data_IF_437761766116
#
_entry.id   IF_437761766116
#
_cell.length_a   1.000
_cell.length_b   1.000
_cell.length_c   1.000
_cell.angle_alpha   90.00
_cell.angle_beta   90.00
_cell.angle_gamma   90.00
#
_symmetry.space_group_name_H-M   'P 1'
#
loop_
_entity.id
_entity.type
_entity.pdbx_description
1 polymer ?
#
# COMPACT_ATOMS: atom_id res chain seq x y z
N UNK A 1 32.81 28.50 -4.00
CA UNK A 1 32.16 28.67 -2.51
C UNK A 1 31.32 29.79 -2.29
N UNK A 2 29.61 28.88 -2.49
CA UNK A 2 28.76 29.78 -2.48
C UNK A 2 27.52 29.19 -1.77
N UNK A 3 26.97 30.31 -0.79
CA UNK A 3 26.74 29.73 0.39
C UNK A 3 24.93 29.29 0.39
N UNK A 4 24.91 27.92 0.57
CA UNK A 4 23.57 27.50 0.53
C UNK A 4 22.82 28.20 1.74
N UNK A 5 21.82 29.32 1.52
CA UNK A 5 20.59 29.52 2.46
C UNK A 5 19.59 28.83 2.48
N UNK A 6 19.36 27.95 3.25
CA UNK A 6 18.77 27.16 3.37
C UNK A 6 17.03 27.90 3.61
N UNK A 7 16.32 27.67 2.83
CA UNK A 7 14.90 28.52 2.53
C UNK A 7 13.86 27.31 3.68
N UNK A 8 13.56 27.96 5.19
CA UNK A 8 12.54 27.06 6.17
C UNK A 8 11.61 27.94 5.93
N UNK A 9 9.83 26.79 5.90
CA UNK A 9 8.75 26.90 5.21
C UNK A 9 7.88 28.38 5.24
N UNK A 10 8.74 28.67 6.28
CA UNK A 10 7.59 29.89 6.96
C UNK A 10 7.63 31.51 6.96
N UNK A 11 8.80 31.85 6.69
CA UNK A 11 9.12 33.67 6.14
C UNK A 11 10.18 33.38 5.30
N UNK A 12 9.30 33.51 3.85
CA UNK A 12 10.43 33.96 2.52
C UNK A 12 9.93 35.82 2.77
N UNK A 13 10.74 36.60 3.33
CA UNK A 13 10.84 37.95 3.43
C UNK A 13 11.94 38.44 1.77
N UNK A 14 11.27 38.63 1.02
CA UNK A 14 11.49 38.75 -0.29
C UNK A 14 12.06 40.40 -0.41
N UNK A 15 13.06 40.65 0.30
CA UNK A 15 13.74 42.40 0.40
C UNK A 15 13.92 42.34 -1.43
N UNK A 16 13.24 43.17 -1.60
CA UNK A 16 13.74 43.48 -2.99
C UNK A 16 12.91 43.42 -4.59
N UNK A 17 12.46 44.34 -5.06
CA UNK A 17 11.61 45.01 -6.15
C UNK A 17 10.98 43.47 -6.77
N UNK A 18 9.84 44.60 -7.76
CA UNK A 18 8.57 43.50 -7.96
C UNK A 18 8.86 43.42 -9.69
N UNK A 19 10.05 42.77 -10.15
CA UNK A 19 10.41 42.52 -11.54
C UNK A 19 11.02 40.79 -11.58
N UNK A 20 10.84 40.21 -10.40
CA UNK A 20 11.60 38.55 -10.64
C UNK A 20 10.56 37.58 -10.46
N UNK A 21 8.99 38.06 -10.31
CA UNK A 21 7.46 36.77 -10.13
C UNK A 21 7.62 36.44 -11.64
N UNK A 22 7.90 36.87 -12.74
CA UNK A 22 7.60 35.86 -13.84
C UNK A 22 8.46 34.94 -14.20
N UNK A 23 9.92 35.39 -14.01
CA UNK A 23 11.58 34.37 -14.35
C UNK A 23 11.40 33.55 -13.26
N UNK A 24 11.17 33.43 -12.01
CA UNK A 24 11.11 32.28 -11.14
C UNK A 24 9.91 31.10 -11.82
N UNK A 25 8.76 31.81 -12.30
CA UNK A 25 7.14 31.05 -12.25
C UNK A 25 7.98 30.14 -13.90
N UNK A 26 8.43 30.76 -14.64
CA UNK A 26 8.80 30.19 -16.15
C UNK A 26 9.91 28.85 -15.91
N UNK A 27 10.76 29.10 -14.70
CA UNK A 27 11.82 27.90 -14.47
C UNK A 27 11.34 26.71 -13.99
N UNK A 28 10.19 27.38 -13.14
CA UNK A 28 9.30 25.66 -12.63
C UNK A 28 8.79 25.16 -13.82
N UNK A 29 8.29 25.91 -14.80
CA UNK A 29 7.49 25.32 -16.13
C UNK A 29 8.45 24.58 -17.30
N UNK A 30 9.94 24.70 -16.75
CA UNK A 30 11.03 24.12 -17.93
C UNK A 30 11.65 22.91 -17.07
N UNK A 31 11.14 22.28 -16.02
CA UNK A 31 11.75 21.65 -15.51
C UNK A 31 10.28 20.62 -15.20
N UNK A 32 10.50 19.16 -15.69
CA UNK A 32 9.46 18.22 -15.14
C UNK A 32 9.21 17.81 -14.04
N UNK A 33 7.56 17.91 -13.00
CA UNK A 33 7.82 17.29 -12.18
C UNK A 33 8.31 16.04 -11.73
N UNK A 34 8.57 15.12 -12.89
CA UNK A 34 9.34 13.79 -13.19
C UNK A 34 10.83 13.99 -13.16
N UNK A 35 11.48 14.95 -13.42
CA UNK A 35 12.76 15.61 -13.20
C UNK A 35 13.56 15.68 -12.23
N UNK A 36 12.66 16.65 -11.30
CA UNK A 36 12.89 16.82 -9.72
C UNK A 36 12.42 15.24 -8.96
N UNK A 37 11.47 14.29 -9.37
CA UNK A 37 11.35 13.08 -8.53
C UNK A 37 12.76 12.45 -9.08
N UNK A 38 13.63 12.63 -10.43
CA UNK A 38 14.73 11.38 -10.17
C UNK A 38 16.03 12.81 -10.01
N UNK A 39 16.11 13.75 -9.94
CA UNK A 39 17.42 14.27 -9.19
C UNK A 39 17.38 14.29 -7.54
N UNK A 40 16.60 13.57 -7.02
CA UNK A 40 16.35 13.24 -6.01
C UNK A 40 17.08 12.00 -5.15
N UNK A 41 17.21 10.98 -6.27
CA UNK A 41 17.76 9.47 -6.66
C UNK A 41 19.26 9.86 -6.45
N UNK A 42 19.73 11.05 -6.92
CA UNK A 42 21.52 11.16 -6.96
C UNK A 42 21.94 11.44 -6.09
N UNK A 43 21.68 11.79 -4.95
CA UNK A 43 22.17 11.49 -3.51
C UNK A 43 21.43 9.99 -3.03
N UNK A 44 22.03 9.19 -3.00
CA UNK A 44 21.80 7.87 -2.47
C UNK A 44 22.25 7.76 -0.97
N UNK A 45 21.47 8.57 -0.11
CA UNK A 45 21.44 8.17 1.70
C UNK A 45 21.05 6.78 1.83
N UNK A 46 23.08 5.91 1.44
CA UNK A 46 22.66 4.68 1.82
C UNK A 46 22.05 3.96 2.88
N UNK A 47 21.99 4.83 4.34
CA UNK A 47 20.93 4.77 4.96
C UNK A 47 19.52 4.70 4.27
N UNK A 48 18.98 5.36 3.81
CA UNK A 48 17.64 5.74 2.90
C UNK A 48 17.35 4.16 2.06
N UNK A 49 18.34 3.49 1.25
CA UNK A 49 18.46 2.50 0.93
C UNK A 49 18.29 1.18 1.57
N UNK A 50 18.99 1.09 2.65
CA UNK A 50 19.42 0.18 3.58
C UNK A 50 17.37 -0.05 4.16
N UNK A 51 17.45 1.08 4.64
CA UNK A 51 15.99 0.92 5.50
C UNK A 51 14.38 0.44 4.25
N UNK A 52 14.78 1.47 3.03
CA UNK A 52 14.02 0.54 2.30
C UNK A 52 13.53 -0.74 1.65
N UNK A 53 14.87 -1.37 1.29
CA UNK A 53 15.54 -2.85 1.21
C UNK A 53 14.74 -3.63 2.18
N UNK A 54 15.01 -3.02 3.89
CA UNK A 54 14.80 -4.12 4.92
C UNK A 54 12.93 -4.21 5.07
N UNK A 55 12.38 -2.88 4.95
CA UNK A 55 10.66 -2.45 4.84
C UNK A 55 10.28 -3.68 3.81
N UNK A 56 10.85 -3.27 2.42
CA UNK A 56 10.58 -4.12 1.23
C UNK A 56 10.68 -5.96 1.52
N UNK A 57 11.84 -6.13 2.12
CA UNK A 57 11.94 -7.73 2.88
C UNK A 57 10.80 -8.18 3.61
N UNK A 58 10.48 -7.28 4.69
CA UNK A 58 9.18 -7.94 5.89
C UNK A 58 7.95 -7.51 5.38
N UNK A 59 7.71 -6.80 4.04
CA UNK A 59 6.59 -6.67 3.59
C UNK A 59 6.51 -8.05 2.87
N UNK A 60 7.43 -8.41 1.77
CA UNK A 60 7.52 -9.87 1.45
C UNK A 60 7.50 -10.94 2.48
N UNK A 61 8.14 -10.95 3.57
CA UNK A 61 8.44 -11.75 4.87
C UNK A 61 6.70 -11.92 5.12
N UNK A 62 5.90 -10.85 5.90
CA UNK A 62 4.52 -10.94 5.62
C UNK A 62 3.77 -11.75 5.27
N UNK A 63 3.75 -11.82 4.26
CA UNK A 63 3.24 -12.49 3.13
C UNK A 63 2.87 -13.77 3.38
N UNK A 64 4.65 -14.37 3.36
CA UNK A 64 5.18 -15.74 3.88
C UNK A 64 4.95 -16.26 4.61
N UNK A 65 5.19 -15.71 6.04
CA UNK A 65 4.44 -16.19 7.07
C UNK A 65 2.77 -16.07 7.53
N UNK A 66 2.24 -15.57 6.85
CA UNK A 66 0.75 -15.71 6.49
C UNK A 66 0.39 -17.14 5.68
N UNK A 67 1.22 -17.39 4.92
CA UNK A 67 0.74 -19.10 4.23
C UNK A 67 1.48 -20.23 5.44
N UNK A 68 2.50 -19.51 6.12
CA UNK A 68 2.37 -20.96 7.35
C UNK A 68 1.91 -20.53 7.82
N UNK A 69 0.91 -19.89 8.64
CA UNK A 69 0.20 -19.87 9.52
C UNK A 69 -1.07 -20.81 9.09
N UNK A 70 -1.51 -19.93 7.65
CA UNK A 70 -2.54 -21.53 6.88
C UNK A 70 -2.24 -22.54 7.12
N UNK A 71 -0.78 -23.10 6.59
CA UNK A 71 -0.53 -24.50 7.12
C UNK A 71 -0.63 -24.96 8.41
N UNK A 72 -0.50 -24.09 9.08
CA UNK A 72 -0.85 -24.50 10.62
C UNK A 72 -2.28 -24.66 10.90
N UNK A 73 -3.34 -24.43 10.16
CA UNK A 73 -4.68 -24.68 10.56
C UNK A 73 -5.52 -23.59 10.15
N UNK A 74 -4.87 -21.69 10.30
CA UNK A 74 -5.22 -20.78 10.41
C UNK A 74 -5.92 -19.97 9.48
N UNK A 75 -7.27 -19.28 10.28
CA UNK A 75 -8.14 -18.92 8.94
C UNK A 75 -7.08 -16.98 8.25
N UNK A 76 -7.50 -17.29 7.37
CA UNK A 76 -7.37 -15.48 6.60
C UNK A 76 -7.79 -14.45 7.35
N UNK A 77 -9.21 -14.62 7.88
CA UNK A 77 -9.22 -13.42 8.78
C UNK A 77 -9.19 -13.42 10.67
N UNK A 78 -8.73 -14.12 10.94
CA UNK A 78 -7.51 -14.12 12.20
C UNK A 78 -6.10 -13.70 12.07
N UNK A 79 -5.86 -13.63 10.86
CA UNK A 79 -4.74 -13.30 10.70
C UNK A 79 -4.51 -12.02 10.67
N UNK A 80 -5.33 -11.31 9.52
CA UNK A 80 -5.80 -10.14 8.81
C UNK A 80 -6.38 -9.27 10.62
N UNK A 81 -6.89 -10.06 11.29
CA UNK A 81 -7.40 -9.12 12.54
C UNK A 81 -5.78 -8.50 13.46
N UNK A 82 -5.45 -10.01 13.85
CA UNK A 82 -3.92 -9.49 14.37
C UNK A 82 -3.40 -8.35 13.59
N UNK A 83 -3.25 -8.70 12.73
CA UNK A 83 -2.47 -8.02 12.06
C UNK A 83 -2.45 -6.63 11.69
N UNK A 84 -3.75 -5.87 11.48
CA UNK A 84 -4.76 -4.64 11.92
C UNK A 84 -4.34 -4.21 12.97
N UNK A 85 -4.80 -4.68 14.32
CA UNK A 85 -4.37 -4.21 15.38
C UNK A 85 -3.27 -4.19 15.88
N UNK A 86 -2.51 -5.48 15.66
CA UNK A 86 -0.75 -4.82 15.76
C UNK A 86 0.12 -3.69 15.41
N UNK A 87 -0.73 -3.76 13.87
CA UNK A 87 -0.47 -2.26 13.12
C UNK A 87 -0.48 -0.99 13.75
N UNK A 88 -2.03 -1.44 13.83
CA UNK A 88 -2.87 0.09 14.18
C UNK A 88 -1.99 0.43 16.21
N UNK A 89 -2.37 -0.45 16.68
CA UNK A 89 -1.59 -0.51 18.24
C UNK A 89 0.16 0.07 18.08
N UNK A 90 0.78 -0.27 17.39
CA UNK A 90 2.39 -0.33 17.38
C UNK A 90 2.36 1.42 17.01
N UNK A 91 1.96 1.78 15.32
CA UNK A 91 1.70 3.00 14.62
C UNK A 91 1.09 3.91 16.05
N UNK A 92 0.45 3.36 16.73
CA UNK A 92 -0.29 4.74 17.48
C UNK A 92 0.50 5.01 18.90
N UNK A 93 1.33 3.45 19.34
CA UNK A 93 2.00 3.98 20.74
C UNK A 93 3.42 4.37 19.89
N UNK A 94 3.59 4.62 18.71
CA UNK A 94 4.67 5.58 17.69
C UNK A 94 4.33 7.24 17.86
N UNK A 95 3.08 7.27 17.35
CA UNK A 95 2.44 8.61 17.70
C UNK A 95 2.84 9.34 19.10
N UNK A 96 2.07 8.21 19.52
CA UNK A 96 1.86 8.90 21.27
C UNK A 96 3.13 9.35 21.48
N UNK A 97 4.33 8.40 21.32
CA UNK A 97 5.89 8.67 22.06
C UNK A 97 6.21 9.95 20.93
N UNK A 98 5.79 10.36 19.77
CA UNK A 98 6.95 11.48 19.30
C UNK A 98 6.01 12.64 19.12
N UNK A 99 4.75 12.55 20.23
CA UNK A 99 3.59 14.07 20.39
C UNK A 99 3.15 14.07 19.20
N UNK A 100 3.42 13.68 18.18
CA UNK A 100 2.73 13.78 16.54
C UNK A 100 0.99 14.65 16.92
N UNK A 101 0.58 15.70 15.79
CA UNK A 101 -0.78 15.49 15.91
C UNK A 101 -1.46 13.98 15.41
N UNK A 102 -2.78 13.88 16.30
CA UNK A 102 -3.31 13.12 15.66
C UNK A 102 -4.85 13.20 15.41
N UNK A 103 -4.54 14.61 15.10
CA UNK A 103 -6.07 14.91 14.52
C UNK A 103 -6.27 15.32 13.03
N UNK A 104 -6.77 14.27 12.37
CA UNK A 104 -7.04 14.95 10.88
C UNK A 104 -7.95 15.81 10.79
N UNK A 105 -8.01 16.94 10.05
CA UNK A 105 -9.18 17.81 9.55
C UNK A 105 -10.52 16.97 9.24
N UNK A 106 -11.55 17.57 9.66
CA UNK A 106 -12.63 16.65 9.48
C UNK A 106 -13.20 16.36 7.86
N UNK A 107 -13.28 17.22 7.08
CA UNK A 107 -13.24 17.21 5.84
C UNK A 107 -12.01 16.05 5.07
N UNK A 108 -11.30 15.64 5.59
CA UNK A 108 -10.38 14.38 5.18
C UNK A 108 -10.59 13.47 5.98
N UNK A 109 -11.46 13.26 6.76
CA UNK A 109 -11.56 11.70 7.43
C UNK A 109 -12.86 10.93 6.51
N UNK A 110 -13.64 11.64 5.86
CA UNK A 110 -14.57 10.90 4.94
C UNK A 110 -13.66 9.79 3.72
N UNK A 111 -12.93 10.08 2.95
CA UNK A 111 -12.15 9.87 2.19
C UNK A 111 -10.62 9.20 3.22
N UNK A 112 -10.28 9.15 4.39
CA UNK A 112 -9.26 8.20 4.87
C UNK A 112 -10.35 6.92 5.12
N UNK A 113 -11.63 7.19 5.88
CA UNK A 113 -11.93 6.28 6.14
C UNK A 113 -12.54 5.24 4.93
N UNK A 114 -12.80 6.02 3.98
CA UNK A 114 -13.14 5.06 2.65
C UNK A 114 -12.25 4.51 1.71
N UNK A 115 -10.88 4.85 2.10
CA UNK A 115 -9.28 4.33 1.57
C UNK A 115 -9.36 2.96 3.04
N UNK A 116 -9.70 2.78 4.01
CA UNK A 116 -9.57 2.24 4.71
C UNK A 116 -9.92 0.69 4.41
N UNK A 117 -11.62 1.57 4.39
CA UNK A 117 -12.28 0.44 3.48
C UNK A 117 -12.00 -0.62 2.52
N UNK A 118 -11.55 0.14 1.03
CA UNK A 118 -10.47 -0.45 0.20
C UNK A 118 -9.53 -1.19 0.62
N UNK A 119 -8.66 -0.71 1.54
CA UNK A 119 -7.37 -1.25 2.28
C UNK A 119 -7.97 -2.42 2.74
N UNK A 120 -9.12 -2.49 3.65
CA UNK A 120 -9.98 -4.26 4.09
C UNK A 120 -9.91 -4.81 2.69
N UNK A 121 -11.07 -4.38 1.78
CA UNK A 121 -10.93 -5.02 1.13
C UNK A 121 -10.18 -5.43 -0.01
N UNK A 122 -8.93 -4.98 -0.39
CA UNK A 122 -7.80 -5.74 -0.99
C UNK A 122 -7.21 -6.44 -0.05
N UNK A 123 -6.76 -6.14 1.56
CA UNK A 123 -5.91 -7.16 2.20
C UNK A 123 -6.54 -8.40 2.15
N UNK A 124 -8.44 -8.48 2.39
CA UNK A 124 -8.96 -9.45 2.58
C UNK A 124 -8.72 -10.95 1.22
N UNK A 125 -9.25 -9.88 -0.26
CA UNK A 125 -9.33 -10.19 -1.16
C UNK A 125 -7.58 -11.20 -1.21
N UNK A 126 -6.14 -10.53 -0.93
CA UNK A 126 -5.15 -11.12 -1.38
C UNK A 126 -4.59 -12.33 -0.41
N UNK A 127 -5.29 -12.09 1.19
CA UNK A 127 -5.00 -12.92 2.09
C UNK A 127 -5.64 -14.62 1.96
N UNK A 128 -6.90 -14.12 1.39
CA UNK A 128 -8.16 -15.45 1.15
C UNK A 128 -7.98 -15.33 -0.47
N UNK A 129 -7.07 -15.53 -1.43
CA UNK A 129 -6.94 -15.74 -2.70
C UNK A 129 -5.57 -17.14 -1.91
N UNK A 130 -4.81 -16.49 -1.11
CA UNK A 130 -3.85 -17.42 -0.48
C UNK A 130 -4.10 -18.86 -0.29
N UNK A 131 -5.57 -18.71 0.95
CA UNK A 131 -6.28 -19.98 1.58
C UNK A 131 -6.56 -20.89 0.09
N UNK A 132 -7.05 -20.62 -0.98
CA UNK A 132 -7.34 -21.03 -2.50
C UNK A 132 -6.06 -21.81 -3.32
N UNK A 133 -4.74 -20.71 -3.64
CA UNK A 133 -4.11 -20.62 -4.64
C UNK A 133 -2.97 -20.58 -3.84
N UNK A 134 -1.59 -21.33 -4.91
CA UNK A 134 0.00 -20.62 -3.72
C UNK A 134 -0.14 -19.39 -4.11
N UNK A 135 0.91 -18.63 -3.08
CA UNK A 135 1.78 -17.39 -3.15
C UNK A 135 1.88 -17.06 -4.28
N UNK A 136 2.53 -17.53 -4.56
CA UNK A 136 3.46 -17.01 -5.82
C UNK A 136 2.17 -16.61 -7.04
N UNK A 137 0.71 -17.27 -7.28
CA UNK A 137 0.14 -17.73 -8.43
C UNK A 137 -0.72 -16.11 -7.75
N UNK A 138 -0.86 -16.34 -6.96
CA UNK A 138 -1.52 -15.29 -6.03
C UNK A 138 -0.98 -13.17 -6.17
N UNK A 139 0.11 -13.62 -6.40
CA UNK A 139 0.86 -12.90 -6.24
C UNK A 139 1.03 -11.86 -7.65
N UNK A 140 0.99 -12.95 -8.58
CA UNK A 140 1.77 -12.70 -10.29
C UNK A 140 0.15 -12.15 -10.68
N UNK A 141 -0.92 -12.62 -10.11
CA UNK A 141 -2.47 -11.96 -10.38
C UNK A 141 -2.41 -10.70 -9.46
N UNK A 142 -1.85 -10.37 -8.65
CA UNK A 142 -2.24 -8.99 -7.81
C UNK A 142 -1.25 -8.24 -8.59
N UNK A 143 -0.32 -8.18 -8.98
CA UNK A 143 1.00 -7.51 -10.14
C UNK A 143 0.31 -7.36 -11.34
N UNK A 144 -1.44 -7.32 -11.66
CA UNK A 144 -2.21 -6.72 -12.83
C UNK A 144 -2.35 -5.25 -12.26
N UNK A 145 -2.36 -4.92 -11.03
CA UNK A 145 -2.86 -3.82 -10.44
C UNK A 145 -2.12 -2.63 -11.00
N UNK A 146 -0.91 -2.82 -11.99
CA UNK A 146 -0.13 -1.64 -12.27
C UNK A 146 -0.87 -1.35 -13.36
N UNK A 147 -1.42 -2.37 -14.21
CA UNK A 147 -2.24 -2.51 -15.53
C UNK A 147 -3.47 -1.55 -15.32
N UNK A 148 -3.88 -2.24 -14.15
CA UNK A 148 -5.75 -1.20 -13.70
C UNK A 148 -5.34 0.35 -13.66
N UNK A 149 -4.39 0.61 -12.51
CA UNK A 149 -3.38 2.06 -12.46
C UNK A 149 -3.18 2.70 -13.59
N UNK A 150 -2.31 2.46 -14.69
CA UNK A 150 -2.34 3.20 -15.98
C UNK A 150 -3.46 3.04 -17.07
N UNK A 151 -4.61 2.24 -17.01
CA UNK A 151 -6.06 2.11 -17.55
C UNK A 151 -6.94 3.11 -16.81
N UNK A 152 -6.58 3.56 -15.75
CA UNK A 152 -7.56 4.60 -15.05
C UNK A 152 -6.62 5.83 -15.14
N UNK A 153 -5.23 6.21 -15.57
CA UNK A 153 -4.58 7.25 -15.93
C UNK A 153 -4.82 7.64 -16.99
N UNK A 154 -5.21 6.73 -18.15
CA UNK A 154 -6.03 7.01 -19.62
C UNK A 154 -6.73 7.49 -19.26
N UNK A 155 -8.20 7.09 -18.57
CA UNK A 155 -9.29 7.09 -18.63
C UNK A 155 -9.91 8.60 -17.80
N UNK A 156 -8.75 9.19 -17.58
CA UNK A 156 -8.40 9.95 -16.51
C UNK A 156 -7.57 11.46 -17.61
N UNK A 157 -7.61 11.16 -18.56
CA UNK A 157 -7.22 12.13 -19.74
C UNK A 157 -5.37 12.23 -19.28
N UNK A 158 -5.24 12.02 -18.38
CA UNK A 158 -3.76 12.23 -17.69
C UNK A 158 -2.25 11.69 -18.68
N UNK A 159 -2.50 10.83 -19.84
CA UNK A 159 -1.72 9.94 -20.57
C UNK A 159 -2.67 9.52 -21.51
N UNK A 160 -2.02 9.49 -23.23
CA UNK A 160 -1.89 9.11 -24.35
C UNK A 160 -2.23 7.55 -24.32
N UNK A 161 -3.48 7.18 -24.86
CA UNK A 161 -3.15 5.93 -25.22
C UNK A 161 -2.56 5.03 -26.45
N UNK A 162 -1.84 4.55 -25.62
CA UNK A 162 -0.58 3.41 -26.42
C UNK A 162 -1.26 1.82 -26.68
N UNK A 163 -1.47 1.49 -27.55
CA UNK A 163 -2.00 0.19 -28.13
C UNK A 163 -0.64 -1.18 -27.47
N UNK A 164 0.34 -1.13 -27.89
CA UNK A 164 1.08 -2.01 -26.69
C UNK A 164 0.62 -2.46 -24.99
N UNK A 165 -0.07 -1.47 -24.70
CA UNK A 165 -0.70 -1.56 -23.26
C UNK A 165 -1.50 -2.83 -23.18
N UNK A 166 -3.12 -2.37 -24.27
CA UNK A 166 -3.73 -3.46 -24.45
C UNK A 166 -3.20 -4.94 -24.72
N UNK A 167 -1.74 -5.11 -25.77
CA UNK A 167 -1.36 -5.91 -26.37
C UNK A 167 -1.20 -6.84 -24.71
N UNK A 168 0.07 -6.20 -23.99
CA UNK A 168 0.72 -6.81 -22.68
C UNK A 168 -0.65 -7.12 -21.63
N UNK A 169 -1.72 -6.27 -21.73
CA UNK A 169 -3.46 -6.95 -20.64
C UNK A 169 -3.41 -8.07 -21.46
N UNK A 170 -3.84 -8.47 -22.67
CA UNK A 170 -3.98 -9.49 -23.11
C UNK A 170 -3.26 -10.52 -22.91
N UNK A 171 -2.08 -10.26 -23.34
CA UNK A 171 -0.65 -11.55 -22.98
C UNK A 171 -0.67 -11.98 -21.50
N UNK A 172 -0.85 -10.92 -20.89
CA UNK A 172 -0.61 -11.18 -19.03
C UNK A 172 -2.27 -12.08 -19.02
N UNK A 173 -3.29 -11.96 -19.30
CA UNK A 173 -4.49 -12.70 -19.25
C UNK A 173 -4.41 -14.01 -19.99
N UNK A 174 -3.70 -13.97 -21.12
CA UNK A 174 -3.64 -15.72 -21.51
C UNK A 174 -2.36 -16.18 -20.56
N UNK A 175 -1.36 -15.09 -20.22
CA UNK A 175 -0.31 -16.58 -19.17
C UNK A 175 -1.16 -16.54 -17.86
N UNK A 176 -1.85 -15.80 -17.33
CA UNK A 176 -2.72 -16.04 -16.10
C UNK A 176 -3.87 -17.66 -16.23
N UNK A 177 -4.27 -17.48 -17.46
CA UNK A 177 -4.87 -18.50 -18.13
C UNK A 177 -4.10 -20.15 -17.80
N UNK A 178 -2.97 -19.60 -18.60
CA UNK A 178 -2.00 -20.80 -18.76
C UNK A 178 -0.83 -21.39 -17.03
N UNK A 179 -0.56 -20.34 -16.74
CA UNK A 179 -0.36 -20.67 -15.17
C UNK A 179 -1.45 -21.46 -14.29
N UNK A 180 -2.56 -20.83 -14.68
CA UNK A 180 -4.33 -21.61 -13.71
C UNK A 180 -4.42 -23.07 -14.67
N UNK A 181 -4.29 -23.96 -13.74
CA UNK A 181 -4.72 -25.27 -14.46
C UNK A 181 -6.31 -25.38 -14.13
N UNK A 182 -6.66 -24.71 -15.33
CA UNK A 182 -8.09 -24.39 -15.62
C UNK A 182 -9.22 -25.71 -15.89
N UNK A 183 -8.06 -26.21 -16.14
CA UNK A 183 -8.79 -27.66 -16.74
C UNK A 183 -9.00 -29.25 -15.44
N UNK A 184 -7.83 -28.92 -14.12
CA UNK A 184 -7.76 -29.87 -13.00
C UNK A 184 -9.59 -29.53 -11.97
N UNK A 185 -9.65 -30.72 -11.60
CA UNK A 185 -11.32 -30.88 -10.81
C UNK A 185 -11.31 -29.72 -9.72
N UNK A 186 -10.89 -28.74 -9.35
CA UNK A 186 -11.20 -28.25 -8.87
C UNK A 186 -10.66 -26.30 -8.96
N UNK A 187 -11.85 -26.17 -10.16
CA UNK A 187 -11.50 -24.53 -10.43
C UNK A 187 -11.47 -23.55 -9.35
N UNK A 188 -10.31 -22.99 -8.97
CA UNK A 188 -10.41 -22.19 -8.06
C UNK A 188 -10.44 -20.80 -8.39
N UNK A 189 -11.70 -20.91 -9.30
CA UNK A 189 -12.57 -19.24 -9.60
C UNK A 189 -12.72 -18.54 -8.64
N UNK A 190 -12.65 -18.73 -7.20
CA UNK A 190 -13.39 -17.95 -6.12
C UNK A 190 -11.89 -17.23 -5.61
N UNK A 191 -10.54 -18.29 -5.88
CA UNK A 191 -9.17 -17.66 -5.35
C UNK A 191 -9.01 -17.10 -6.27
N UNK A 192 -8.84 -16.53 -7.99
CA UNK A 192 -8.89 -15.81 -8.55
C UNK A 192 -9.72 -14.51 -8.75
N UNK A 193 -10.91 -14.58 -8.08
CA UNK A 193 -11.81 -13.47 -8.21
C UNK A 193 -11.34 -12.96 -6.97
N UNK A 194 -11.13 -13.51 -5.53
CA UNK A 194 -10.23 -12.59 -4.54
C UNK A 194 -8.86 -11.94 -4.80
N UNK A 195 -8.14 -12.83 -5.97
CA UNK A 195 -7.26 -11.80 -5.80
C UNK A 195 -6.79 -10.84 -7.26
N UNK A 196 -7.98 -11.21 -7.86
CA UNK A 196 -8.48 -9.93 -9.29
C UNK A 196 -9.13 -8.91 -8.06
N UNK A 197 -9.64 -9.10 -6.95
CA UNK A 197 -10.39 -8.04 -6.33
C UNK A 197 -9.35 -7.24 -5.37
N UNK A 198 -8.16 -8.01 -4.96
CA UNK A 198 -7.14 -7.58 -3.91
C UNK A 198 -6.60 -6.55 -5.26
N UNK A 199 -5.76 -6.77 -6.43
CA UNK A 199 -5.94 -6.28 -7.62
C UNK A 199 -6.20 -4.74 -8.15
N UNK A 200 -7.65 -4.79 -7.32
CA UNK A 200 -8.37 -3.32 -7.83
C UNK A 200 -8.11 -2.67 -6.73
N UNK A 201 -8.51 -3.26 -5.74
CA UNK A 201 -8.26 -2.61 -4.59
C UNK A 201 -6.99 -1.86 -4.30
N UNK A 202 -5.93 -2.51 -4.57
CA UNK A 202 -4.50 -1.67 -4.58
C UNK A 202 -4.56 -0.91 -5.51
N UNK A 203 -5.25 -0.91 -6.82
CA UNK A 203 -5.13 -0.05 -7.72
C UNK A 203 -5.73 1.05 -7.24
N UNK A 204 -7.14 0.65 -6.80
CA UNK A 204 -7.75 2.07 -6.53
C UNK A 204 -7.26 3.20 -4.71
N UNK A 205 -6.30 2.14 -4.16
CA UNK A 205 -5.56 2.27 -2.81
C UNK A 205 -4.34 3.53 -3.60
N UNK A 206 -3.82 3.20 -4.68
CA UNK A 206 -2.70 4.25 -4.94
C UNK A 206 -3.00 5.28 -5.52
N UNK A 207 -4.30 5.13 -6.73
CA UNK A 207 -5.00 6.62 -6.72
C UNK A 207 -4.77 7.23 -5.85
N UNK A 208 -6.25 6.76 -5.12
CA UNK A 208 -6.90 7.74 -4.12
C UNK A 208 -5.68 8.21 -3.08
N UNK A 209 -4.78 7.56 -2.39
CA UNK A 209 -3.56 8.30 -1.85
C UNK A 209 -2.98 9.34 -2.75
N UNK A 210 -2.49 9.17 -4.19
CA UNK A 210 -1.82 10.35 -4.58
C UNK A 210 -3.01 11.25 -5.04
N UNK A 211 -4.30 11.16 -4.57
CA UNK A 211 -5.24 13.01 -5.00
C UNK A 211 -5.40 13.03 -3.44
N UNK A 212 -4.95 12.58 -2.65
CA UNK A 212 -5.39 12.97 -0.80
C UNK A 212 -4.31 13.37 -0.30
N UNK A 213 -2.97 12.75 -0.63
CA UNK A 213 -1.46 13.28 -0.06
C UNK A 213 -0.76 14.76 -0.55
N UNK A 214 -1.34 15.38 -1.37
CA UNK A 214 -0.99 16.56 -2.04
C UNK A 214 -0.89 17.94 -0.71
N UNK A 215 0.17 17.43 -0.01
CA UNK A 215 0.72 18.42 1.25
C UNK A 215 0.43 18.52 2.75
N UNK A 216 0.20 17.08 2.92
CA UNK A 216 -0.30 16.73 4.08
C UNK A 216 0.49 15.73 5.33
N UNK A 217 0.62 15.75 5.94
CA UNK A 217 1.32 14.73 7.19
C UNK A 217 0.56 13.51 7.07
N UNK A 218 1.04 12.28 6.16
CA UNK A 218 0.99 11.03 5.83
C UNK A 218 0.95 10.17 7.01
N UNK A 219 1.32 10.15 8.50
CA UNK A 219 1.33 9.63 9.87
C UNK A 219 -0.12 9.87 9.76
N UNK A 220 -0.67 10.76 10.05
CA UNK A 220 -2.39 10.35 10.88
C UNK A 220 -2.93 10.27 9.85
N UNK A 221 -2.70 10.53 8.26
CA UNK A 221 -3.52 9.61 7.51
C UNK A 221 -3.63 7.95 7.60
N UNK A 222 -2.37 7.87 7.66
CA UNK A 222 -2.21 6.58 8.09
C UNK A 222 -3.32 5.49 9.10
N UNK A 223 -2.45 6.17 10.11
CA UNK A 223 -3.40 5.88 11.24
C UNK A 223 -4.65 5.66 11.10
N UNK A 224 -5.90 6.52 10.43
CA UNK A 224 -7.16 6.36 10.36
C UNK A 224 -7.45 4.98 9.37
N UNK A 225 -6.61 5.38 8.43
CA UNK A 225 -6.54 4.24 7.24
C UNK A 225 -6.25 2.54 8.03
N UNK A 226 -5.31 2.72 8.70
CA UNK A 226 -5.12 1.43 9.59
C UNK A 226 -6.10 1.11 10.95
N UNK A 227 -6.76 2.37 11.41
CA UNK A 227 -7.75 1.92 12.30
C UNK A 227 -9.03 1.14 12.19
N UNK A 228 -9.67 2.06 10.98
CA UNK A 228 -10.87 1.45 9.67
C UNK A 228 -10.96 0.70 9.42
N UNK A 229 -9.63 -0.33 8.99
CA UNK A 229 -9.21 -2.05 8.44
C UNK A 229 -9.41 -2.44 9.69
N UNK A 230 -8.42 -1.81 11.01
CA UNK A 230 -8.69 -2.86 12.37
C UNK A 230 -9.91 -2.88 12.85
N UNK A 231 -11.15 -1.76 12.87
CA UNK A 231 -12.54 -1.90 13.41
C UNK A 231 -13.30 -3.05 12.36
N UNK A 232 -12.86 -2.45 10.83
CA UNK A 232 -14.01 -3.65 10.22
C UNK A 232 -13.25 -4.85 10.17
N UNK A 233 -12.33 -5.23 9.75
CA UNK A 233 -11.37 -6.67 10.33
C UNK A 233 -12.17 -7.17 11.71
N UNK A 234 -12.15 -6.44 12.71
CA UNK A 234 -12.54 -6.85 14.28
C UNK A 234 -14.21 -7.38 13.94
N UNK A 235 -14.64 -6.31 13.58
CA UNK A 235 -16.37 -6.31 13.28
C UNK A 235 -16.77 -7.86 12.42
N UNK A 236 -16.08 -7.68 11.59
CA UNK A 236 -16.45 -9.16 10.56
C UNK A 236 -15.46 -10.56 11.65
N UNK A 237 -15.02 -10.33 12.41
CA UNK A 237 -14.15 -11.65 12.67
C UNK A 237 -15.44 -12.00 14.03
N UNK A 238 -15.72 -10.85 14.58
CA UNK A 238 -17.18 -10.98 15.36
C UNK A 238 -18.54 -11.41 15.29
N UNK A 239 -18.51 -11.08 13.93
CA UNK A 239 -19.91 -11.26 13.10
C UNK A 239 -19.57 -13.00 12.46
N UNK A 240 -18.62 -13.11 12.07
CA UNK A 240 -18.68 -14.69 11.28
C UNK A 240 -17.87 -15.89 12.49
N UNK A 241 -18.04 -15.25 13.88
CA UNK A 241 -17.38 -16.43 14.76
C UNK A 241 -16.66 -17.11 14.24
N UNK A 242 -15.32 -17.07 13.42
CA UNK A 242 -14.72 -18.10 12.79
C UNK A 242 -13.32 -17.72 13.05
N UNK A 243 -13.14 -17.48 14.41
CA UNK A 243 -11.63 -17.21 14.54
C UNK A 243 -10.95 -18.57 14.81
N UNK A 244 -10.32 -18.85 13.95
CA UNK A 244 -9.17 -20.31 13.92
C UNK A 244 -7.71 -20.02 14.24
N UNK A 245 -7.76 -20.26 15.23
CA UNK A 245 -6.02 -19.82 15.79
C UNK A 245 -5.18 -21.34 14.66
N UNK A 246 -3.93 -21.34 15.05
CA UNK A 246 -2.84 -22.29 14.27
C UNK A 246 -3.07 -23.46 15.90
N UNK A 247 -2.56 -24.14 15.37
CA UNK A 247 -2.56 -25.38 16.23
C UNK A 247 -1.23 -26.25 16.30
N UNK A 248 -0.76 -26.37 15.11
CA UNK A 248 1.04 -26.28 15.20
C UNK A 248 2.16 -25.24 15.71
N UNK A 249 3.13 -25.90 16.27
CA UNK A 249 4.38 -25.13 16.36
C UNK A 249 4.77 -23.54 14.97
N UNK A 250 5.05 -24.53 13.88
CA UNK A 250 4.95 -23.90 12.87
C UNK A 250 3.92 -22.81 12.52
N UNK A 251 3.04 -23.07 12.61
CA UNK A 251 1.80 -22.20 12.21
C UNK A 251 1.94 -20.86 13.18
N UNK A 252 2.38 -20.99 14.66
CA UNK A 252 2.30 -20.04 16.03
C UNK A 252 3.57 -18.76 15.57
N UNK A 253 4.49 -19.35 14.31
CA UNK A 253 5.54 -18.63 14.11
C UNK A 253 4.86 -17.47 12.98
N UNK A 254 3.96 -18.29 11.92
CA UNK A 254 3.45 -17.39 10.76
C UNK A 254 2.83 -16.31 11.35
N UNK A 255 1.74 -16.96 12.31
CA UNK A 255 1.12 -16.38 13.20
C UNK A 255 0.92 -14.60 13.82
N UNK A 256 2.45 -15.09 14.52
CA UNK A 256 2.75 -13.50 15.43
C UNK A 256 4.06 -13.27 14.72
N UNK A 257 4.99 -13.80 13.33
CA UNK A 257 5.81 -13.34 12.34
C UNK A 257 5.11 -12.24 11.62
N UNK A 258 3.93 -12.71 10.64
CA UNK A 258 3.06 -11.86 10.06
C UNK A 258 2.28 -10.28 10.13
N UNK A 259 2.14 -10.26 11.49
CA UNK A 259 1.45 -9.31 11.81
C UNK A 259 3.07 -8.31 12.42
N UNK A 260 3.83 -8.86 13.06
CA UNK A 260 5.28 -7.98 13.91
C UNK A 260 5.78 -7.43 12.16
N UNK A 261 6.08 -8.21 11.18
CA UNK A 261 6.92 -7.78 10.09
C UNK A 261 5.81 -6.82 9.62
N UNK A 262 4.77 -6.55 9.31
CA UNK A 262 3.77 -6.00 8.87
C UNK A 262 4.04 -4.64 9.68
N UNK A 263 3.79 -4.20 10.79
CA UNK A 263 3.83 -3.31 12.01
C UNK A 263 5.12 -2.68 11.98
N UNK A 264 6.33 -3.13 11.65
CA UNK A 264 7.50 -3.32 11.74
C UNK A 264 8.17 -2.28 9.96
N UNK A 265 7.39 -3.15 9.12
CA UNK A 265 7.67 -2.26 7.66
C UNK A 265 6.64 -1.01 7.53
N UNK A 266 5.26 -0.91 8.17
CA UNK A 266 4.55 -0.31 7.96
C UNK A 266 4.86 1.25 8.85
N UNK A 267 5.81 1.01 9.97
CA UNK A 267 6.20 2.40 10.87
C UNK A 267 7.47 3.17 10.01
N UNK A 268 8.44 1.98 9.66
CA UNK A 268 9.36 2.82 8.84
C UNK A 268 9.63 3.13 7.73
N UNK A 269 7.77 3.13 6.69
CA UNK A 269 7.82 3.62 5.76
C UNK A 269 7.16 4.94 5.87
N UNK A 270 6.91 5.95 6.79
CA UNK A 270 6.67 7.18 7.06
C UNK A 270 7.40 8.03 7.92
#
# INVERSE_FOLDING_TARGET
>A
MAIIRVCNSDHCSCSGRADKTKKCRNKISAYGINDLFVENIQHPNWRAISLATIVAISFAANSTFAALAYAGGSNPLSILCVRSSTSFVILYIFLACFRISRALPQHQRAPALGLGLVMMVSSYGLLGAISHMPVALVVITVYTYPIIVACVGWLSGQEPFRPYFAFALVVAFLGLTLALDLNGTTSNLLGLGLALMASAGVAGLLIGNERIHRGQDSRAFTLHMQGTAMIGFCAVAIMSGSFLLPVTFSGWIGFLGAPLCYAFASVFFF
#
